data_IF_757183339644
#
_entry.id   IF_757183339644
#
_cell.length_a   1.000
_cell.length_b   1.000
_cell.length_c   1.000
_cell.angle_alpha   90.00
_cell.angle_beta   90.00
_cell.angle_gamma   90.00
#
_symmetry.space_group_name_H-M   'P 1'
#
loop_
_entity.id
_entity.type
_entity.pdbx_description
1 polymer ?
#
# COMPACT_ATOMS: atom_id res chain seq x y z
N UNK A 1 12.63 -6.16 -11.88
CA UNK A 1 12.44 -6.00 -10.37
C UNK A 1 12.25 -6.54 -10.07
N UNK A 2 12.79 -6.62 -8.80
CA UNK A 2 12.73 -7.60 -7.93
C UNK A 2 11.93 -6.31 -6.88
N UNK A 3 10.53 -7.46 -5.89
CA UNK A 3 9.66 -6.59 -4.87
C UNK A 3 9.96 -7.56 -3.78
N UNK A 4 10.15 -6.53 -2.84
CA UNK A 4 9.58 -7.76 -1.81
C UNK A 4 8.48 -7.44 -0.87
N UNK A 5 7.85 -8.25 -0.32
CA UNK A 5 5.91 -8.75 -0.19
C UNK A 5 6.08 -8.74 1.53
N UNK A 6 5.05 -8.56 2.40
CA UNK A 6 4.66 -8.62 3.67
C UNK A 6 4.04 -9.79 3.70
N UNK A 7 4.87 -10.81 4.87
CA UNK A 7 4.00 -12.06 4.89
C UNK A 7 3.49 -12.49 6.38
N UNK A 8 2.81 -13.10 6.64
CA UNK A 8 2.02 -13.32 8.06
C UNK A 8 2.86 -15.26 7.85
N UNK A 9 3.28 -14.92 9.50
CA UNK A 9 3.52 -16.45 9.69
C UNK A 9 2.93 -16.82 10.94
N UNK A 10 1.74 -17.21 11.18
CA UNK A 10 0.95 -17.88 12.63
C UNK A 10 0.78 -16.15 12.98
N UNK A 11 1.07 -15.33 14.39
CA UNK A 11 0.79 -14.23 14.83
C UNK A 11 1.50 -12.76 14.52
N UNK A 12 2.78 -13.31 13.65
CA UNK A 12 3.97 -12.19 13.73
C UNK A 12 3.77 -12.01 12.16
N UNK A 13 3.88 -10.86 12.08
CA UNK A 13 4.16 -9.99 10.16
C UNK A 13 5.35 -9.81 10.50
N UNK A 14 6.03 -10.37 8.91
CA UNK A 14 7.84 -10.25 8.51
C UNK A 14 7.60 -9.32 7.18
N UNK A 15 8.13 -8.66 7.32
CA UNK A 15 8.70 -7.50 6.44
C UNK A 15 10.00 -7.85 5.96
N UNK A 16 10.06 -8.41 4.14
CA UNK A 16 11.36 -8.09 4.59
C UNK A 16 12.04 -6.79 2.89
N UNK A 17 13.33 -6.69 3.82
CA UNK A 17 13.85 -5.04 3.39
C UNK A 17 13.02 -4.54 3.10
N UNK A 18 13.16 -3.04 2.54
CA UNK A 18 12.48 -1.78 3.26
C UNK A 18 11.75 -1.26 1.26
N UNK A 19 11.97 -2.16 0.42
CA UNK A 19 10.93 -1.44 -0.58
C UNK A 19 9.72 -2.71 -1.30
N UNK A 20 9.17 -2.68 -0.16
CA UNK A 20 7.65 -3.46 -0.24
C UNK A 20 6.61 -2.96 -1.62
N UNK A 21 6.31 -3.65 -2.13
CA UNK A 21 5.39 -3.66 -3.55
C UNK A 21 4.25 -4.44 -3.36
N UNK A 22 2.79 -4.20 -2.87
CA UNK A 22 1.99 -5.04 -3.13
C UNK A 22 0.64 -4.28 -3.52
N UNK A 23 -0.17 -5.35 -4.93
CA UNK A 23 -1.03 -4.96 -4.33
C UNK A 23 -2.45 -4.61 -3.45
N UNK A 24 -3.34 -3.84 -3.45
CA UNK A 24 -4.51 -3.99 -2.73
C UNK A 24 -5.28 -5.27 -2.66
N UNK A 25 -4.99 -6.42 -3.74
CA UNK A 25 -5.36 -7.58 -3.93
C UNK A 25 -4.66 -8.64 -3.12
N UNK A 26 -3.10 -8.30 -3.10
CA UNK A 26 -2.42 -9.09 -2.65
C UNK A 26 -2.43 -9.02 -0.98
N UNK A 27 -2.52 -7.69 -0.74
CA UNK A 27 -2.84 -7.16 0.86
C UNK A 27 -4.66 -7.85 1.41
N UNK A 28 -5.69 -7.46 0.86
CA UNK A 28 -6.56 -8.17 0.70
C UNK A 28 -6.91 -9.21 1.33
N UNK A 29 -5.94 -10.58 0.11
CA UNK A 29 -5.82 -11.97 0.72
C UNK A 29 -4.63 -12.00 1.65
N UNK A 30 -3.71 -11.39 2.30
CA UNK A 30 -3.45 -11.47 2.70
C UNK A 30 -3.57 -11.47 4.77
N UNK A 31 -4.64 -10.28 4.69
CA UNK A 31 -5.49 -10.15 6.03
C UNK A 31 -6.94 -10.64 5.97
N UNK A 32 -7.04 -11.57 5.00
CA UNK A 32 -8.61 -11.86 4.55
C UNK A 32 -9.44 -11.01 4.65
N UNK A 33 -9.09 -9.86 4.17
CA UNK A 33 -10.16 -8.97 4.29
C UNK A 33 -10.30 -8.23 2.42
N UNK A 34 -11.93 -7.57 1.71
CA UNK A 34 -11.99 -6.69 1.09
C UNK A 34 -10.87 -6.08 0.32
N UNK A 35 -10.65 -5.79 -1.40
CA UNK A 35 -10.01 -5.01 -1.75
C UNK A 35 -10.80 -3.69 -1.16
N UNK A 36 -12.00 -3.21 -1.18
CA UNK A 36 -12.67 -1.94 -1.10
C UNK A 36 -12.06 -1.56 0.27
N UNK A 37 -12.00 -2.66 1.42
CA UNK A 37 -11.87 -2.43 2.90
C UNK A 37 -10.09 -1.65 2.56
N UNK A 38 -9.49 -2.32 2.33
CA UNK A 38 -8.29 -1.76 1.82
C UNK A 38 -7.74 -0.50 1.36
N UNK A 39 -8.63 0.06 0.18
CA UNK A 39 -8.89 1.02 -0.18
C UNK A 39 -9.13 2.49 0.40
N UNK A 40 -10.30 1.64 1.18
CA UNK A 40 -10.87 2.85 2.14
C UNK A 40 -10.05 3.22 3.57
N UNK A 41 -8.72 2.54 3.91
CA UNK A 41 -7.80 2.78 5.08
C UNK A 41 -7.09 3.32 4.47
N UNK A 42 -6.49 3.44 3.07
CA UNK A 42 -5.30 3.47 2.12
C UNK A 42 -5.97 5.04 2.34
N UNK A 43 -7.22 5.63 1.63
CA UNK A 43 -7.22 6.62 1.62
C UNK A 43 -7.89 7.34 3.40
N UNK A 44 -7.56 6.82 4.06
CA UNK A 44 -7.48 7.84 5.45
C UNK A 44 -6.57 7.88 5.86
N UNK A 45 -5.42 7.21 5.80
CA UNK A 45 -3.65 6.98 6.19
C UNK A 45 -3.30 8.54 4.80
N UNK A 46 -4.11 8.59 4.02
CA UNK A 46 -3.29 9.63 2.78
C UNK A 46 -4.21 11.36 3.40
N UNK A 47 -5.31 10.78 3.67
CA UNK A 47 -5.87 12.18 4.65
C UNK A 47 -5.90 12.02 5.88
N UNK A 48 -4.91 12.00 5.90
CA UNK A 48 -4.18 11.97 7.81
C UNK A 48 -2.75 12.53 7.93
N UNK A 49 -2.40 12.86 6.54
CA UNK A 49 -0.17 13.28 6.38
C UNK A 49 0.21 12.50 6.93
N UNK A 50 0.09 11.03 7.37
CA UNK A 50 0.59 10.07 8.25
C UNK A 50 1.58 9.64 6.78
N UNK A 51 1.15 9.53 5.37
CA UNK A 51 1.55 8.98 4.26
C UNK A 51 1.24 10.21 3.95
N UNK A 52 2.65 11.36 3.35
CA UNK A 52 2.74 12.43 2.81
C UNK A 52 2.35 12.15 0.95
N UNK A 53 1.31 12.34 0.88
CA UNK A 53 0.76 12.40 -0.82
C UNK A 53 1.84 12.91 -1.95
N UNK A 54 2.89 13.40 -1.82
CA UNK A 54 4.11 13.84 -2.45
C UNK A 54 5.21 12.55 -2.52
N UNK A 55 5.20 11.91 -1.34
CA UNK A 55 5.96 10.66 -1.50
C UNK A 55 4.93 9.32 -1.87
N UNK A 56 3.72 9.49 -1.83
CA UNK A 56 3.07 8.26 -2.79
C UNK A 56 2.91 8.21 -4.05
N UNK A 57 3.26 8.79 -4.72
CA UNK A 57 3.57 9.45 -6.19
C UNK A 57 1.74 9.13 -6.85
N UNK A 58 0.77 9.46 -6.98
CA UNK A 58 -0.29 10.05 -7.92
C UNK A 58 0.51 10.48 -9.02
N UNK A 59 1.17 10.34 -9.79
CA UNK A 59 1.59 10.94 -11.20
C UNK A 59 0.28 11.71 -11.70
N UNK A 60 -0.03 13.29 -11.20
CA UNK A 60 -0.63 14.26 -11.94
C UNK A 60 0.36 14.73 -12.84
N UNK A 61 -0.28 14.13 -14.42
CA UNK A 61 0.30 14.63 -15.55
C UNK A 61 -0.15 16.02 -16.07
N UNK A 62 0.71 17.50 -15.61
CA UNK A 62 0.42 18.65 -15.89
C UNK A 62 0.36 18.74 -17.42
N UNK A 63 -0.78 18.88 -18.34
CA UNK A 63 -0.86 19.30 -19.72
C UNK A 63 -0.61 20.43 -19.37
N UNK A 64 0.78 20.96 -19.97
CA UNK A 64 1.48 22.28 -20.54
C UNK A 64 0.65 22.61 -21.62
N UNK A 65 -0.25 23.78 -21.56
CA UNK A 65 -1.07 24.83 -22.14
C UNK A 65 0.15 25.25 -23.28
#
# INVERSE_FOLDING_TARGET
MKRNVITIEGKSIIVTGNDVWMTAWEIGELFNVTTTAVNAVIRVILKTDVLNDFEVCRYVWLKMV
#
